data_IF_490511243845
#
_entry.id   IF_490511243845
#
_cell.length_a   1.000
_cell.length_b   1.000
_cell.length_c   1.000
_cell.angle_alpha   90.00
_cell.angle_beta   90.00
_cell.angle_gamma   90.00
#
_symmetry.space_group_name_H-M   'P 1'
#
loop_
_entity.id
_entity.type
_entity.pdbx_description
1 polymer ?
#
# COMPACT_ATOMS: atom_id res chain seq x y z
N UNK A 1 -21.74 -46.01 -4.51
CA UNK A 1 -21.28 -44.87 -3.13
C UNK A 1 -19.79 -44.39 -3.59
N UNK A 2 -20.23 -43.15 -4.60
CA UNK A 2 -19.59 -41.84 -5.18
C UNK A 2 -20.30 -40.80 -5.06
N UNK A 3 -19.92 -39.84 -4.68
CA UNK A 3 -20.62 -38.74 -4.50
C UNK A 3 -20.69 -38.53 -5.89
N UNK A 4 -22.21 -38.20 -6.63
CA UNK A 4 -22.77 -38.19 -8.35
C UNK A 4 -22.36 -36.23 -8.87
N UNK A 5 -21.92 -35.87 -7.79
CA UNK A 5 -21.84 -33.87 -7.82
C UNK A 5 -20.41 -33.36 -8.35
N UNK A 6 -19.31 -34.10 -8.21
CA UNK A 6 -18.03 -33.46 -8.76
C UNK A 6 -18.15 -32.79 -9.68
N UNK A 7 -19.26 -31.65 -10.02
CA UNK A 7 -18.93 -30.94 -11.20
C UNK A 7 -17.12 -30.29 -11.05
N UNK A 8 -16.44 -30.40 -12.75
CA UNK A 8 -15.31 -29.51 -12.49
C UNK A 8 -15.52 -28.23 -12.50
N UNK A 9 -15.41 -27.62 -11.64
CA UNK A 9 -16.05 -26.18 -11.49
C UNK A 9 -14.86 -25.36 -12.55
N UNK A 10 -14.85 -24.54 -13.59
CA UNK A 10 -13.86 -24.21 -14.06
C UNK A 10 -13.70 -23.06 -13.29
N UNK A 11 -12.32 -22.86 -12.78
CA UNK A 11 -11.53 -21.85 -12.26
C UNK A 11 -12.39 -21.94 -10.81
N UNK A 12 -12.85 -23.26 -9.48
CA UNK A 12 -12.85 -22.66 -8.42
C UNK A 12 -12.07 -22.56 -7.53
N UNK A 13 -11.31 -21.55 -7.32
CA UNK A 13 -10.41 -21.06 -6.49
C UNK A 13 -10.66 -21.74 -5.06
N UNK A 14 -10.00 -21.92 -4.47
CA UNK A 14 -9.91 -22.61 -2.85
C UNK A 14 -9.46 -21.51 -2.53
N UNK A 15 -9.76 -21.38 -0.88
CA UNK A 15 -9.79 -20.06 -0.35
C UNK A 15 -8.21 -20.59 0.10
N UNK A 16 -7.39 -19.39 0.54
CA UNK A 16 -6.18 -19.04 0.49
C UNK A 16 -5.19 -19.39 -0.58
N UNK A 17 -5.40 -19.51 -1.67
CA UNK A 17 -4.84 -19.43 -2.73
C UNK A 17 -3.79 -18.60 -2.88
N UNK A 18 -3.62 -17.55 -2.09
CA UNK A 18 -2.81 -16.46 -2.64
C UNK A 18 -3.06 -16.01 -0.84
N UNK A 19 -1.79 -15.56 -0.32
CA UNK A 19 -1.05 -15.26 0.93
C UNK A 19 0.17 -13.49 0.51
N UNK A 20 -0.52 -12.72 1.04
CA UNK A 20 -0.20 -11.47 0.90
C UNK A 20 0.72 -10.97 2.10
N UNK A 21 2.03 -10.93 2.31
CA UNK A 21 2.82 -10.54 3.45
C UNK A 21 3.53 -9.27 3.31
N UNK A 22 3.28 -8.23 4.06
CA UNK A 22 3.72 -7.06 3.79
C UNK A 22 3.03 -5.51 4.99
N UNK A 23 3.47 -4.54 4.70
CA UNK A 23 3.41 -3.62 6.31
C UNK A 23 2.19 -2.90 6.14
N UNK A 24 1.36 -2.99 6.32
CA UNK A 24 -0.16 -2.58 6.59
C UNK A 24 0.42 -0.86 6.95
N UNK A 25 0.25 -0.22 6.02
CA UNK A 25 0.91 1.67 6.27
C UNK A 25 -0.77 2.10 6.25
N UNK A 26 -0.88 3.29 6.82
CA UNK A 26 -2.00 4.08 6.08
C UNK A 26 -1.30 5.47 5.06
N UNK A 27 -2.28 5.53 4.01
CA UNK A 27 -2.38 6.79 3.23
C UNK A 27 -2.51 8.04 3.30
N UNK A 28 -1.71 8.70 3.68
CA UNK A 28 -1.91 10.27 3.80
C UNK A 28 -1.46 11.08 2.49
N UNK A 29 -2.41 11.59 2.43
CA UNK A 29 -2.32 12.55 0.38
C UNK A 29 -3.16 14.18 0.63
N UNK A 30 -2.17 14.95 0.27
CA UNK A 30 -2.46 16.32 0.74
C UNK A 30 -1.94 17.45 -0.30
N UNK A 31 -2.34 18.33 -0.97
CA UNK A 31 -2.44 19.62 -2.17
C UNK A 31 -0.91 19.85 -1.25
N UNK A 32 0.40 20.05 -1.66
CA UNK A 32 1.26 20.52 -1.54
C UNK A 32 2.29 21.34 -2.79
N UNK A 33 2.63 22.30 -2.43
CA UNK A 33 3.73 23.22 -3.77
C UNK A 33 5.07 22.89 -3.84
N UNK A 34 5.60 23.17 -4.83
CA UNK A 34 6.99 23.08 -4.81
C UNK A 34 7.71 22.97 -3.47
N UNK A 35 7.80 24.09 -2.80
CA UNK A 35 8.74 24.63 -1.63
C UNK A 35 8.23 23.69 -0.41
N UNK A 36 7.33 22.49 -0.34
CA UNK A 36 6.95 21.44 0.32
C UNK A 36 8.24 20.67 0.05
N UNK A 37 8.37 20.27 -1.08
CA UNK A 37 9.42 19.15 -1.50
C UNK A 37 10.56 19.64 -1.29
N UNK A 38 11.16 20.42 -1.77
CA UNK A 38 12.77 20.93 -1.56
C UNK A 38 12.67 21.32 0.00
N UNK A 39 11.88 21.83 1.22
CA UNK A 39 12.04 21.41 2.83
C UNK A 39 12.24 20.52 3.55
N UNK A 40 11.87 19.18 2.59
CA UNK A 40 12.22 17.68 3.04
C UNK A 40 12.92 17.55 2.31
N UNK A 41 13.81 17.65 1.43
CA UNK A 41 14.67 17.18 0.24
C UNK A 41 14.20 16.17 -0.71
N UNK A 42 12.20 16.12 -0.77
CA UNK A 42 12.04 15.15 -1.62
C UNK A 42 12.43 15.57 -3.03
N UNK A 43 12.52 14.73 -4.08
CA UNK A 43 12.12 14.66 -5.26
C UNK A 43 10.41 14.25 -5.93
N UNK A 44 10.30 14.64 -7.13
CA UNK A 44 9.14 14.60 -7.72
C UNK A 44 8.74 12.94 -8.05
N UNK A 45 7.92 12.10 -7.99
CA UNK A 45 7.70 10.97 -8.21
C UNK A 45 8.41 10.19 -7.17
N UNK A 46 9.02 10.21 -5.87
CA UNK A 46 10.00 9.54 -5.48
C UNK A 46 9.24 8.43 -4.21
N UNK A 47 9.64 7.76 -4.07
CA UNK A 47 9.34 6.76 -2.82
C UNK A 47 10.42 6.40 -2.12
N UNK A 48 9.91 7.05 -0.86
CA UNK A 48 11.59 6.88 0.18
C UNK A 48 11.05 6.40 1.31
N UNK A 49 12.14 5.84 2.34
CA UNK A 49 11.64 5.79 3.66
C UNK A 49 12.05 6.64 4.72
N UNK A 50 11.13 7.54 5.57
CA UNK A 50 11.44 8.37 6.44
C UNK A 50 12.54 8.50 7.05
N UNK A 51 13.35 9.41 7.02
CA UNK A 51 14.55 9.98 8.12
C UNK A 51 13.80 10.74 8.91
N UNK A 52 14.38 11.33 10.34
CA UNK A 52 14.08 11.74 10.98
C UNK A 52 13.63 13.37 10.81
N UNK A 53 14.54 14.11 9.60
CA UNK A 53 13.86 15.08 8.97
C UNK A 53 12.61 15.29 8.55
N UNK A 54 11.77 14.17 7.92
CA UNK A 54 10.57 13.69 7.51
C UNK A 54 9.16 13.71 8.75
N UNK A 55 9.71 13.41 10.02
CA UNK A 55 9.11 13.26 11.11
C UNK A 55 7.54 14.63 11.16
N UNK A 56 8.22 15.14 11.17
CA UNK A 56 7.43 16.71 11.59
C UNK A 56 6.47 16.85 10.40
N UNK A 57 6.96 16.26 8.96
CA UNK A 57 5.76 16.52 7.81
C UNK A 57 4.40 15.45 8.21
N UNK A 58 4.22 14.64 8.94
CA UNK A 58 2.86 14.26 8.76
C UNK A 58 1.94 15.00 9.97
N UNK A 59 2.06 16.24 10.28
CA UNK A 59 1.61 16.79 11.12
C UNK A 59 1.49 18.21 10.52
N UNK A 60 2.38 18.61 9.47
CA UNK A 60 1.86 19.63 8.82
C UNK A 60 0.84 19.72 7.57
N UNK A 61 0.46 17.76 6.97
CA UNK A 61 -0.19 17.43 6.01
C UNK A 61 -1.67 17.18 6.64
N UNK A 62 -1.71 17.61 7.93
CA UNK A 62 -3.41 17.82 8.18
C UNK A 62 -3.35 19.08 9.07
#
# INVERSE_FOLDING_TARGET
>A
MGDPDVKIDELSLREGILLGLGNPLLDISANTDHSFLEKYGLKPNDAILAEEKHIPMYKEMT
#
